data_IF_938423782855
#
_entry.id   IF_938423782855
#
_cell.length_a   1.000
_cell.length_b   1.000
_cell.length_c   1.000
_cell.angle_alpha   90.00
_cell.angle_beta   90.00
_cell.angle_gamma   90.00
#
_symmetry.space_group_name_H-M   'P 1'
#
loop_
_entity.id
_entity.type
_entity.pdbx_description
1 polymer ?
#
# COMPACT_ATOMS: atom_id res chain seq x y z
N UNK A 1 -14.69 -12.01 4.07
CA UNK A 1 -13.76 -11.98 2.70
C UNK A 1 -12.41 -11.10 2.71
N UNK A 2 -11.23 -11.95 1.79
CA UNK A 2 -10.13 -11.33 1.69
C UNK A 2 -9.71 -10.12 1.65
N UNK A 3 -9.58 -9.31 1.94
CA UNK A 3 -9.25 -7.90 1.77
C UNK A 3 -7.65 -7.41 1.52
N UNK A 4 -7.30 -8.15 0.45
CA UNK A 4 -6.02 -8.06 0.32
C UNK A 4 -6.17 -7.54 -1.12
N UNK A 5 -4.93 -6.22 -1.49
CA UNK A 5 -4.33 -6.22 -3.13
C UNK A 5 -3.30 -6.50 -3.11
N UNK A 6 -2.61 -6.92 -4.60
CA UNK A 6 -1.58 -7.60 -4.48
C UNK A 6 -0.95 -5.54 -5.37
N UNK A 7 0.12 -5.07 -4.82
CA UNK A 7 0.95 -4.54 -5.34
C UNK A 7 2.71 -4.92 -5.58
N UNK A 8 2.96 -3.97 -6.50
CA UNK A 8 4.48 -4.23 -7.06
C UNK A 8 5.15 -3.50 -6.40
N UNK A 9 6.82 -4.09 -6.11
CA UNK A 9 7.77 -3.35 -5.83
C UNK A 9 8.93 -3.54 -6.41
N UNK A 10 9.78 -2.73 -5.89
CA UNK A 10 11.44 -2.98 -6.70
C UNK A 10 12.22 -4.30 -6.33
N UNK A 11 11.22 -5.27 -5.26
CA UNK A 11 11.92 -6.36 -4.57
C UNK A 11 10.86 -7.80 -5.47
N UNK A 12 9.90 -7.26 -5.97
CA UNK A 12 8.85 -8.25 -6.03
C UNK A 12 7.36 -7.54 -5.75
N UNK A 13 6.28 -8.46 -6.45
CA UNK A 13 5.07 -8.29 -5.35
C UNK A 13 4.71 -8.62 -4.30
N UNK A 14 3.59 -7.89 -3.52
CA UNK A 14 3.29 -7.72 -1.89
C UNK A 14 1.63 -7.59 -1.86
N UNK A 15 1.57 -8.67 -1.33
CA UNK A 15 0.02 -8.76 -0.78
C UNK A 15 -0.05 -7.95 0.40
N UNK A 16 -0.82 -7.18 0.44
CA UNK A 16 -1.40 -5.91 1.29
C UNK A 16 -2.39 -5.95 1.76
N UNK A 17 -2.54 -6.50 3.48
CA UNK A 17 -4.32 -5.93 3.55
C UNK A 17 -4.69 -4.96 3.68
N UNK A 18 -5.64 -4.47 3.04
CA UNK A 18 -6.59 -3.26 3.19
C UNK A 18 -6.81 -2.54 4.19
N UNK A 19 -7.12 -3.37 5.10
CA UNK A 19 -7.38 -3.18 6.77
C UNK A 19 -6.11 -2.50 7.47
N UNK A 20 -5.14 -3.06 7.32
CA UNK A 20 -3.83 -2.42 7.59
C UNK A 20 -3.60 -0.80 6.97
N UNK A 21 -4.07 -0.07 5.79
CA UNK A 21 -3.55 0.56 5.32
C UNK A 21 -3.91 1.87 6.12
N UNK A 22 -3.04 2.63 6.56
CA UNK A 22 -3.20 3.93 7.28
C UNK A 22 -3.04 5.47 6.06
N UNK A 23 -2.28 5.08 5.24
CA UNK A 23 -2.34 6.17 4.60
C UNK A 23 -1.72 5.56 2.96
N UNK A 24 -1.81 6.79 2.02
CA UNK A 24 -1.49 6.44 0.99
C UNK A 24 -0.49 8.31 0.52
N UNK A 25 0.83 8.14 -0.01
CA UNK A 25 1.42 9.45 -0.56
C UNK A 25 2.31 9.33 -1.91
N UNK A 26 1.46 9.95 -3.00
CA UNK A 26 2.81 9.82 -3.91
C UNK A 26 4.10 10.56 -3.70
N UNK A 27 5.10 9.67 -4.30
CA UNK A 27 6.55 9.53 -3.68
C UNK A 27 6.96 10.34 -5.24
N UNK A 28 7.98 11.12 -5.16
CA UNK A 28 9.15 11.91 -5.85
C UNK A 28 8.91 11.68 -7.81
N UNK A 29 8.87 10.13 -7.89
CA UNK A 29 8.83 9.52 -9.03
C UNK A 29 7.27 9.22 -9.38
N UNK A 30 6.37 9.71 -8.92
CA UNK A 30 4.56 9.24 -9.47
C UNK A 30 4.73 7.87 -8.85
N UNK A 31 5.41 7.05 -7.88
CA UNK A 31 4.91 6.16 -6.77
C UNK A 31 4.00 6.41 -5.84
N UNK A 32 3.62 5.53 -5.65
CA UNK A 32 2.93 5.29 -4.01
C UNK A 32 3.78 5.02 -2.98
N UNK A 33 3.94 5.36 -1.88
CA UNK A 33 4.00 4.75 -0.42
C UNK A 33 2.83 4.39 0.13
N UNK A 34 2.19 3.66 0.29
CA UNK A 34 1.62 3.02 1.17
C UNK A 34 1.76 2.67 2.63
N UNK A 35 1.15 3.41 3.02
CA UNK A 35 2.24 3.48 4.78
C UNK A 35 0.63 2.15 5.59
N UNK A 36 1.34 1.60 6.66
CA UNK A 36 0.80 0.13 7.39
C UNK A 36 0.43 1.00 8.46
N UNK A 37 -1.00 0.71 9.49
CA UNK A 37 -0.69 1.01 10.78
C UNK A 37 0.44 0.29 11.35
N UNK A 38 1.20 0.38 12.03
CA UNK A 38 2.24 -0.66 12.88
C UNK A 38 2.03 -0.41 14.73
N UNK A 39 2.02 -1.69 15.20
CA UNK A 39 2.33 -0.56 16.93
C UNK A 39 3.26 -0.21 17.32
N UNK A 40 2.93 0.67 17.62
CA UNK A 40 3.80 2.22 18.17
C UNK A 40 5.68 1.81 18.23
N UNK A 41 5.90 0.84 18.91
CA UNK A 41 7.21 0.54 19.19
C UNK A 41 7.98 0.03 17.94
N UNK A 42 7.43 -0.08 16.69
CA UNK A 42 8.24 -0.61 15.38
C UNK A 42 8.06 0.83 14.24
N UNK A 43 7.98 1.81 14.80
CA UNK A 43 7.57 3.55 13.67
C UNK A 43 7.17 2.92 12.98
N UNK A 44 7.03 3.68 11.67
CA UNK A 44 6.22 3.90 10.29
C UNK A 44 6.59 2.29 9.44
N UNK A 45 5.67 1.35 9.06
CA UNK A 45 5.91 0.44 8.25
C UNK A 45 4.94 0.98 6.96
N UNK A 46 6.14 1.02 6.01
CA UNK A 46 5.47 1.45 4.44
C UNK A 46 6.16 0.61 3.45
N UNK A 47 5.18 0.65 2.60
CA UNK A 47 5.47 -0.26 1.22
C UNK A 47 5.54 0.56 0.00
N UNK A 48 6.83 1.03 -0.60
CA UNK A 48 6.96 1.84 -2.40
C UNK A 48 6.23 0.84 -3.18
N UNK A 49 5.28 1.11 -3.42
CA UNK A 49 4.59 0.50 -4.51
C UNK A 49 4.81 1.08 -6.28
N UNK A 50 5.00 0.50 -6.89
CA UNK A 50 5.32 1.01 -8.23
C UNK A 50 3.75 1.19 -9.03
N UNK A 51 2.72 1.01 -8.45
CA UNK A 51 1.46 1.34 -9.08
C UNK A 51 1.27 3.24 -8.39
N UNK A 52 0.85 3.92 -9.36
CA UNK A 52 0.37 5.16 -9.02
C UNK A 52 -0.85 5.04 -7.91
N UNK A 53 -1.04 6.02 -7.37
CA UNK A 53 -2.14 6.44 -6.20
C UNK A 53 -3.23 6.40 -7.00
N UNK A 54 -3.80 6.60 -7.75
CA UNK A 54 -5.30 5.88 -8.18
C UNK A 54 -5.15 5.14 -8.52
N UNK A 55 -4.30 4.16 -8.92
CA UNK A 55 -4.16 2.67 -9.48
C UNK A 55 -4.62 1.71 -7.89
N UNK A 56 -3.68 2.57 -6.61
CA UNK A 56 -3.25 1.83 -5.51
C UNK A 56 -5.20 1.70 -4.92
N UNK A 57 -5.84 3.15 -5.02
CA UNK A 57 -7.03 3.35 -4.62
C UNK A 57 -8.01 2.61 -5.24
N UNK A 58 -7.72 2.35 -6.74
CA UNK A 58 -8.79 1.21 -7.60
C UNK A 58 -8.70 0.09 -7.04
N UNK A 59 -7.77 -0.15 -7.16
CA UNK A 59 -7.46 -1.63 -5.89
C UNK A 59 -7.90 -1.93 -4.45
N UNK A 60 -7.34 -0.49 -4.23
CA UNK A 60 -8.16 -1.33 -2.34
C UNK A 60 -9.90 -0.60 -3.12
N UNK A 61 -10.26 -0.37 -3.84
CA UNK A 61 -11.76 0.03 -3.58
C UNK A 61 -12.21 -1.27 -4.05
N UNK A 62 -12.09 -2.23 -5.10
CA UNK A 62 -12.10 -3.55 -5.81
C UNK A 62 -12.08 -4.57 -4.57
N UNK A 63 -11.02 -4.32 -3.32
CA UNK A 63 -11.11 -5.04 -2.81
C UNK A 63 -12.15 -4.88 -1.22
N UNK A 64 -12.95 -3.96 -1.00
CA UNK A 64 -14.07 -3.46 0.02
C UNK A 64 -15.04 -3.94 -0.38
#
# INVERSE_FOLDING_TARGET
MKKFIEVSTENGKFLVNVNTISCLYTIKDGRTRITLTAPSSKGDIFINAQESYEEVKALIKAAL
#
